data_IF_862470717741
#
_entry.id   IF_862470717741
#
_cell.length_a   1.000
_cell.length_b   1.000
_cell.length_c   1.000
_cell.angle_alpha   90.00
_cell.angle_beta   90.00
_cell.angle_gamma   90.00
#
_symmetry.space_group_name_H-M   'P 1'
#
loop_
_entity.id
_entity.type
_entity.pdbx_description
1 polymer ?
#
# COMPACT_ATOMS: atom_id res chain seq x y z
N UNK A 1 -8.32 10.35 20.20
CA UNK A 1 -8.30 9.96 18.94
C UNK A 1 -9.81 9.15 18.87
N UNK A 2 -10.64 9.77 18.17
CA UNK A 2 -11.86 9.43 18.25
C UNK A 2 -11.93 7.97 17.08
N UNK A 3 -12.09 6.84 17.33
CA UNK A 3 -12.14 5.93 16.84
C UNK A 3 -13.17 5.76 15.86
N UNK A 4 -13.24 6.13 14.41
CA UNK A 4 -15.18 6.71 13.87
C UNK A 4 -15.64 4.92 14.07
N UNK A 5 -14.98 4.58 14.69
CA UNK A 5 -15.62 2.54 14.82
C UNK A 5 -15.91 1.88 13.83
N UNK A 6 -14.99 2.45 12.33
CA UNK A 6 -14.60 1.44 11.42
C UNK A 6 -13.24 0.92 11.03
N UNK A 7 -13.16 -0.25 10.24
CA UNK A 7 -12.15 -0.73 10.29
C UNK A 7 -11.65 -1.15 8.68
N UNK A 8 -10.54 -0.87 8.28
CA UNK A 8 -9.97 -1.61 6.54
C UNK A 8 -11.02 -2.78 6.93
N UNK A 9 -11.28 -4.04 7.92
CA UNK A 9 -11.75 -5.32 7.40
C UNK A 9 -13.00 -4.98 7.03
N UNK A 10 -13.52 -3.88 7.61
CA UNK A 10 -15.05 -3.73 6.70
C UNK A 10 -14.89 -3.65 5.15
N UNK A 11 -13.80 -3.29 4.57
CA UNK A 11 -13.76 -3.95 2.75
C UNK A 11 -13.91 -5.06 2.52
N UNK A 12 -13.35 -5.83 3.33
CA UNK A 12 -13.09 -7.29 3.38
C UNK A 12 -14.68 -8.34 2.89
N UNK A 13 -15.71 -8.12 2.91
CA UNK A 13 -16.82 -8.94 2.32
C UNK A 13 -17.76 -8.14 1.73
N UNK A 14 -17.52 -6.27 1.09
CA UNK A 14 -18.45 -5.73 0.32
C UNK A 14 -18.08 -6.11 -1.08
N UNK A 15 -16.28 -5.47 -1.32
CA UNK A 15 -15.55 -5.35 -2.44
C UNK A 15 -16.24 -6.94 -3.01
N UNK A 16 -16.89 -7.52 -3.77
CA UNK A 16 -16.86 -8.46 -4.88
C UNK A 16 -16.02 -8.81 -5.76
N UNK A 17 -15.71 -10.21 -6.29
CA UNK A 17 -15.13 -10.71 -6.98
C UNK A 17 -14.86 -9.50 -8.59
N UNK A 18 -16.28 -9.17 -8.92
CA UNK A 18 -16.59 -8.70 -10.10
C UNK A 18 -16.13 -7.23 -10.16
N UNK A 19 -15.97 -6.54 -8.81
CA UNK A 19 -15.48 -5.36 -8.58
C UNK A 19 -14.21 -5.20 -9.14
N UNK A 20 -13.20 -6.35 -9.19
CA UNK A 20 -11.97 -6.23 -9.08
C UNK A 20 -11.84 -6.28 -11.14
N UNK A 21 -10.86 -5.02 -11.27
CA UNK A 21 -10.44 -5.51 -13.18
C UNK A 21 -8.80 -5.37 -12.78
N UNK A 22 -8.36 -6.06 -14.16
CA UNK A 22 -6.52 -6.13 -13.95
C UNK A 22 -5.93 -4.49 -14.30
N UNK A 23 -5.35 -5.01 -13.22
CA UNK A 23 -4.74 -3.40 -13.14
C UNK A 23 -3.39 -2.87 -14.39
N UNK A 24 -3.67 -1.66 -14.77
CA UNK A 24 -2.59 -1.09 -15.40
C UNK A 24 -1.66 -0.05 -15.06
N UNK A 25 -0.53 0.42 -15.75
CA UNK A 25 0.29 0.80 -15.72
C UNK A 25 0.53 1.92 -15.78
N UNK A 26 0.81 3.26 -15.95
CA UNK A 26 1.12 4.54 -16.28
C UNK A 26 2.48 4.81 -16.68
N UNK A 27 2.47 5.06 -18.31
CA UNK A 27 4.21 4.83 -18.29
C UNK A 27 3.78 6.56 -19.25
N UNK A 28 4.75 7.87 -18.73
CA UNK A 28 4.47 9.09 -19.37
C UNK A 28 2.62 9.67 -19.65
N UNK A 29 2.23 9.01 -20.63
CA UNK A 29 0.86 9.52 -21.15
C UNK A 29 0.02 8.20 -21.67
N UNK A 30 0.57 6.85 -21.12
CA UNK A 30 -0.57 6.07 -21.48
C UNK A 30 -0.52 5.08 -20.37
N UNK A 31 -1.62 4.68 -20.08
CA UNK A 31 -2.15 3.25 -19.64
C UNK A 31 -2.05 2.16 -20.26
N UNK A 32 -1.20 1.08 -19.89
CA UNK A 32 -0.81 0.11 -20.93
C UNK A 32 -1.01 -1.35 -19.63
N UNK A 33 -1.41 -2.28 -20.22
CA UNK A 33 -1.54 -3.61 -19.55
C UNK A 33 -0.24 -4.15 -19.79
N UNK A 34 0.93 -4.51 -18.75
CA UNK A 34 1.88 -5.15 -18.62
C UNK A 34 2.36 -6.08 -17.45
N UNK A 35 1.37 -7.58 -17.53
CA UNK A 35 1.73 -8.64 -16.42
C UNK A 35 2.91 -8.61 -15.66
N UNK A 36 3.90 -8.04 -16.88
CA UNK A 36 5.18 -8.72 -16.04
C UNK A 36 5.90 -7.56 -15.31
N UNK A 37 4.89 -6.68 -15.39
CA UNK A 37 5.59 -5.45 -14.53
C UNK A 37 4.63 -5.32 -12.80
N UNK A 38 3.07 -5.32 -13.26
CA UNK A 38 2.18 -5.46 -12.57
C UNK A 38 1.07 -6.33 -12.74
N UNK A 39 1.23 -7.67 -12.36
CA UNK A 39 0.07 -8.62 -12.57
C UNK A 39 -0.55 -8.78 -11.09
N UNK A 40 -1.77 -7.59 -11.02
CA UNK A 40 -2.88 -7.47 -10.31
C UNK A 40 -3.93 -6.96 -10.21
N UNK A 41 -4.98 -7.04 -9.30
CA UNK A 41 -6.62 -6.20 -10.18
C UNK A 41 -6.53 -5.21 -9.28
N UNK A 42 -7.57 -4.27 -9.54
CA UNK A 42 -7.78 -3.03 -8.73
C UNK A 42 -9.53 -2.81 -8.72
N UNK A 43 -9.78 -2.41 -7.64
CA UNK A 43 -11.48 -1.98 -7.39
C UNK A 43 -11.49 -0.77 -6.87
N UNK A 44 -11.90 0.31 -7.35
CA UNK A 44 -11.76 1.48 -7.05
C UNK A 44 -13.31 1.69 -5.95
N UNK A 45 -12.72 2.42 -4.94
CA UNK A 45 -13.74 2.12 -3.17
C UNK A 45 -14.83 3.42 -3.52
N UNK A 46 -14.42 4.31 -4.00
CA UNK A 46 -15.18 5.75 -4.45
C UNK A 46 -16.61 5.30 -5.16
N UNK A 47 -16.80 4.02 -5.76
CA UNK A 47 -18.30 3.88 -6.74
C UNK A 47 -19.06 2.73 -5.21
N UNK A 48 -18.12 1.69 -5.03
CA UNK A 48 -18.56 1.03 -3.47
C UNK A 48 -19.21 1.92 -2.67
N UNK A 49 -18.32 3.15 -2.12
CA UNK A 49 -18.78 3.74 -1.15
C UNK A 49 -19.97 4.17 -1.60
N UNK A 50 -20.63 4.59 -2.74
CA UNK A 50 -21.51 5.13 -3.12
C UNK A 50 -23.33 4.62 -2.77
N UNK A 51 -22.79 2.66 -3.16
CA UNK A 51 -23.57 1.81 -2.96
C UNK A 51 -23.40 1.49 -1.59
N UNK A 52 -22.94 1.26 -1.09
CA UNK A 52 -23.15 0.45 0.56
C UNK A 52 -22.55 1.84 1.59
N UNK A 53 -23.08 1.98 2.44
CA UNK A 53 -22.73 2.57 3.35
C UNK A 53 -21.80 2.15 4.52
N UNK A 54 -21.89 0.89 4.52
CA UNK A 54 -20.35 0.60 5.40
C UNK A 54 -19.26 0.93 4.67
N UNK A 55 -19.37 0.62 3.63
CA UNK A 55 -17.85 1.03 2.74
C UNK A 55 -17.69 2.63 2.52
N UNK A 56 -18.70 2.97 2.33
CA UNK A 56 -18.67 5.00 2.44
C UNK A 56 -18.12 5.53 3.92
N UNK A 57 -18.95 4.87 5.11
CA UNK A 57 -18.51 5.06 6.52
C UNK A 57 -16.59 4.48 6.76
N UNK A 58 -16.35 3.60 5.84
CA UNK A 58 -15.05 2.73 6.38
C UNK A 58 -14.21 3.72 5.62
N UNK A 59 -14.59 4.10 4.21
CA UNK A 59 -12.96 4.90 3.62
C UNK A 59 -13.21 6.36 4.13
N UNK A 60 -14.25 7.20 4.86
CA UNK A 60 -14.15 8.08 5.16
C UNK A 60 -13.74 8.26 6.50
N UNK A 61 -13.44 7.45 7.33
CA UNK A 61 -12.85 6.88 8.52
C UNK A 61 -11.35 6.46 8.45
N UNK A 62 -10.71 5.90 7.42
CA UNK A 62 -9.90 5.75 6.44
C UNK A 62 -9.01 6.74 6.20
N UNK A 63 -9.89 7.47 5.40
CA UNK A 63 -9.03 8.85 5.41
C UNK A 63 -8.65 10.47 6.04
N UNK A 64 -10.20 10.36 6.98
CA UNK A 64 -9.66 11.16 8.48
C UNK A 64 -8.72 10.28 9.07
N UNK A 65 -8.37 9.36 9.24
CA UNK A 65 -7.38 8.24 10.21
C UNK A 65 -5.65 8.35 9.39
N UNK A 66 -6.01 8.54 8.31
CA UNK A 66 -4.63 8.77 7.69
C UNK A 66 -4.13 10.35 7.60
N UNK A 67 -4.93 11.19 7.62
CA UNK A 67 -4.89 12.73 7.73
C UNK A 67 -4.80 12.78 9.06
N UNK A 68 -5.32 12.46 10.09
CA UNK A 68 -4.78 12.72 11.41
C UNK A 68 -3.57 12.02 12.30
N UNK A 69 -3.00 11.08 11.43
CA UNK A 69 -2.17 10.32 11.55
C UNK A 69 -0.96 11.29 11.21
N UNK A 70 -0.90 12.18 9.87
CA UNK A 70 0.18 12.98 9.57
C UNK A 70 0.51 14.48 10.02
N UNK A 71 -0.73 14.74 11.23
CA UNK A 71 -1.22 15.63 12.12
C UNK A 71 -1.63 17.19 11.27
N UNK A 72 -2.53 16.47 10.19
CA UNK A 72 -3.43 17.16 9.35
C UNK A 72 -2.56 18.45 8.15
N UNK A 73 -2.07 17.55 7.83
CA UNK A 73 -1.27 18.58 6.65
C UNK A 73 -1.94 19.71 5.62
N UNK A 74 -1.50 21.00 5.56
CA UNK A 74 -2.13 21.70 4.88
C UNK A 74 -1.84 21.71 3.17
N UNK A 75 -2.65 22.05 2.66
CA UNK A 75 -3.06 21.79 0.94
C UNK A 75 -2.35 20.47 0.87
N UNK A 76 -3.25 19.36 1.47
CA UNK A 76 -3.07 17.96 0.91
C UNK A 76 -5.07 17.65 0.98
N UNK A 77 -4.70 16.52 0.32
CA UNK A 77 -5.74 15.76 -0.22
C UNK A 77 -5.52 14.06 -0.76
N UNK A 78 -6.75 12.91 -0.16
CA UNK A 78 -6.36 12.21 -0.05
C UNK A 78 -7.17 11.40 -1.64
N UNK A 79 -6.11 10.62 -2.27
CA UNK A 79 -6.60 10.38 -3.64
C UNK A 79 -7.25 9.29 -3.29
N UNK A 80 -8.48 8.92 -4.60
CA UNK A 80 -9.34 8.36 -4.50
C UNK A 80 -8.52 6.77 -4.18
N UNK A 81 -9.69 6.00 -3.33
CA UNK A 81 -8.87 4.82 -3.14
C UNK A 81 -9.49 3.91 -3.58
N UNK A 82 -8.13 2.53 -3.59
CA UNK A 82 -8.37 1.99 -4.72
C UNK A 82 -7.81 0.26 -3.77
N UNK A 83 -8.42 -0.57 -3.66
CA UNK A 83 -8.11 -1.80 -3.35
C UNK A 83 -7.30 -2.69 -4.17
N UNK A 84 -6.42 -3.49 -4.07
CA UNK A 84 -5.63 -4.25 -4.95
C UNK A 84 -5.41 -5.57 -5.02
N UNK A 85 -5.88 -6.57 -5.22
CA UNK A 85 -5.50 -8.34 -4.97
C UNK A 85 -4.63 -8.66 -6.05
N UNK A 86 -4.02 -9.39 -5.33
CA UNK A 86 -3.03 -10.52 -5.54
C UNK A 86 -3.34 -11.77 -4.97
N UNK A 87 -3.58 -12.34 -6.54
CA UNK A 87 -3.52 -14.08 -6.56
C UNK A 87 -2.31 -14.86 -6.41
N UNK A 88 -2.00 -15.46 -6.72
CA UNK A 88 -1.04 -16.72 -7.04
C UNK A 88 0.09 -16.24 -8.57
N UNK A 89 1.26 -16.11 -8.34
CA UNK A 89 2.21 -15.33 -9.25
C UNK A 89 1.68 -13.63 -9.14
N UNK A 90 0.64 -13.21 -8.93
CA UNK A 90 0.39 -11.73 -8.59
C UNK A 90 1.90 -10.84 -8.27
N UNK A 91 2.11 -9.72 -8.73
CA UNK A 91 3.21 -9.13 -8.45
C UNK A 91 3.47 -7.36 -8.67
N UNK A 92 4.07 -7.05 -8.27
CA UNK A 92 4.21 -5.60 -8.65
C UNK A 92 5.31 -4.93 -9.01
N UNK A 93 6.31 -4.80 -9.84
CA UNK A 93 7.85 -4.76 -9.90
C UNK A 93 8.13 -3.30 -8.97
N UNK A 94 9.78 -3.23 -8.99
CA UNK A 94 9.81 -1.72 -8.24
C UNK A 94 9.78 -0.50 -9.38
N UNK A 95 9.23 0.39 -8.14
CA UNK A 95 8.50 1.28 -8.60
C UNK A 95 8.83 2.64 -8.09
N UNK A 96 8.75 4.03 -7.82
CA UNK A 96 8.30 5.13 -6.80
C UNK A 96 6.78 5.19 -6.92
N UNK A 97 6.07 5.93 -6.00
CA UNK A 97 5.30 6.37 -6.09
C UNK A 97 4.71 7.79 -6.66
N UNK A 98 5.98 8.20 -6.91
CA UNK A 98 5.81 9.43 -7.29
C UNK A 98 6.15 10.04 -8.63
N UNK A 99 6.25 9.08 -9.46
CA UNK A 99 6.61 9.22 -10.77
C UNK A 99 6.15 10.12 -11.89
N UNK A 100 5.06 10.50 -11.12
CA UNK A 100 4.12 11.85 -12.09
C UNK A 100 4.41 13.27 -11.15
N UNK A 101 4.96 13.17 -10.21
CA UNK A 101 5.05 14.35 -9.66
C UNK A 101 5.97 15.86 -10.20
N UNK A 102 5.43 16.99 -9.43
CA UNK A 102 6.04 18.57 -9.75
C UNK A 102 6.58 19.13 -8.75
N UNK A 103 6.73 20.65 -8.55
CA UNK A 103 6.90 21.32 -7.31
C UNK A 103 5.33 21.89 -6.57
N UNK A 104 4.39 21.37 -7.61
CA UNK A 104 3.46 22.16 -6.72
C UNK A 104 2.09 21.21 -6.66
N UNK A 105 2.56 19.56 -6.93
CA UNK A 105 1.73 18.69 -6.89
C UNK A 105 2.34 17.45 -6.93
N UNK A 106 2.67 16.56 -5.98
CA UNK A 106 2.93 15.52 -5.68
C UNK A 106 2.31 14.33 -4.45
N UNK A 107 2.56 13.06 -4.53
CA UNK A 107 2.51 12.34 -3.77
C UNK A 107 3.18 12.51 -2.60
N UNK A 108 2.81 12.68 -1.23
CA UNK A 108 3.56 13.53 -0.59
C UNK A 108 4.12 12.55 0.32
N UNK A 109 2.97 11.22 0.41
CA UNK A 109 3.06 10.18 1.73
C UNK A 109 2.25 9.08 0.87
N UNK A 110 2.60 7.76 1.62
CA UNK A 110 2.03 6.53 0.97
C UNK A 110 1.71 5.80 2.24
N UNK A 111 0.74 5.20 2.51
CA UNK A 111 0.00 4.48 3.36
C UNK A 111 -0.22 2.83 2.51
N UNK A 112 0.45 1.67 2.29
CA UNK A 112 0.23 0.49 2.39
C UNK A 112 -0.73 -0.54 3.58
N UNK A 113 -1.73 -0.22 2.88
CA UNK A 113 -2.49 -1.03 4.42
C UNK A 113 -2.70 -2.59 3.69
N UNK A 114 -2.88 -3.80 4.49
CA UNK A 114 -3.03 -5.27 4.30
C UNK A 114 -4.28 -4.85 4.82
N UNK A 115 -4.79 -4.92 3.93
CA UNK A 115 -6.93 -5.11 4.24
C UNK A 115 -7.24 -6.77 4.29
N UNK A 116 -6.51 -7.81 3.62
CA UNK A 116 -6.55 -9.07 3.93
C UNK A 116 -5.10 -10.10 3.09
N UNK A 117 -4.98 -11.12 4.27
CA UNK A 117 -3.68 -12.01 3.26
C UNK A 117 -3.62 -13.19 3.90
N UNK A 118 -4.64 -13.60 3.33
CA UNK A 118 -4.96 -15.18 3.51
C UNK A 118 -5.63 -16.58 2.31
N UNK A 119 -5.04 -17.53 2.44
CA UNK A 119 -5.90 -19.14 1.65
C UNK A 119 -5.97 -20.17 2.22
N UNK A 120 -6.37 -20.63 1.88
CA UNK A 120 -6.71 -22.18 1.83
C UNK A 120 -5.09 -22.93 2.20
N UNK A 121 -5.27 -23.15 3.16
CA UNK A 121 -3.53 -23.93 3.98
C UNK A 121 -2.49 -22.84 3.69
N UNK A 122 -3.04 -21.23 4.12
CA UNK A 122 -1.92 -20.60 4.89
C UNK A 122 -1.79 -19.53 3.25
N UNK A 123 -1.22 -18.49 3.46
CA UNK A 123 -0.48 -17.67 2.96
C UNK A 123 1.12 -17.60 3.13
N UNK A 124 0.98 -17.22 1.77
CA UNK A 124 3.52 -17.10 1.24
C UNK A 124 3.17 -16.12 0.66
N UNK A 125 4.70 -15.10 0.16
CA UNK A 125 4.91 -14.60 -0.11
C UNK A 125 4.13 -12.84 0.09
N UNK A 126 4.18 -12.09 -0.99
CA UNK A 126 3.37 -10.77 -1.06
C UNK A 126 4.04 -10.01 -0.09
N UNK A 127 4.90 -9.75 0.01
CA UNK A 127 5.41 -9.00 1.28
C UNK A 127 5.67 -7.62 0.07
N UNK A 128 5.87 -6.62 1.46
CA UNK A 128 6.41 -4.73 0.52
C UNK A 128 7.92 -4.68 0.73
N UNK A 129 8.49 -4.85 -0.25
CA UNK A 129 10.15 -5.03 -0.66
C UNK A 129 10.23 -3.51 -0.80
N UNK A 130 11.26 -3.05 -0.17
CA UNK A 130 12.26 -2.32 -0.04
C UNK A 130 14.05 -2.59 -0.12
N UNK A 131 14.52 -2.59 -1.21
CA UNK A 131 15.50 -3.27 -1.31
C UNK A 131 16.98 -1.82 -0.76
N UNK A 132 16.75 -0.59 -0.38
CA UNK A 132 17.57 0.34 -0.11
C UNK A 132 17.42 0.94 0.81
N UNK A 133 16.17 0.23 1.79
CA UNK A 133 16.29 0.30 3.39
C UNK A 133 17.28 -0.09 3.92
N UNK A 134 17.95 0.35 4.66
CA UNK A 134 18.75 -0.72 6.01
C UNK A 134 17.95 -1.42 6.86
N UNK A 135 18.08 -2.34 7.14
CA UNK A 135 17.10 -3.29 7.96
C UNK A 135 17.46 -3.22 9.53
N UNK A 136 16.29 -2.60 10.15
CA UNK A 136 16.72 -2.07 11.80
C UNK A 136 16.65 -3.33 12.68
N UNK A 137 16.78 -4.34 12.12
CA UNK A 137 17.82 -5.50 13.15
C UNK A 137 18.90 -5.57 12.88
N UNK A 138 19.78 -5.69 13.85
CA UNK A 138 21.25 -5.85 13.98
C UNK A 138 21.78 -7.19 13.79
N UNK A 139 23.09 -7.49 13.37
CA UNK A 139 23.57 -9.12 13.13
C UNK A 139 23.46 -9.42 14.71
N UNK A 140 23.89 -8.43 15.80
CA UNK A 140 23.54 -9.39 17.20
C UNK A 140 22.26 -9.63 17.91
N UNK A 141 21.17 -8.67 17.34
CA UNK A 141 19.72 -9.32 17.67
C UNK A 141 19.05 -11.01 16.83
N UNK A 142 19.79 -10.90 15.72
CA UNK A 142 19.01 -12.19 15.19
C UNK A 142 17.59 -12.17 14.43
N UNK A 143 16.91 -13.19 14.37
CA UNK A 143 15.73 -13.79 14.32
C UNK A 143 15.00 -13.35 15.84
N UNK A 144 15.44 -12.88 16.76
CA UNK A 144 15.00 -12.67 18.27
C UNK A 144 14.61 -11.09 18.38
N UNK A 145 14.36 -9.94 17.61
CA UNK A 145 14.23 -9.05 17.46
C UNK A 145 12.80 -8.54 16.89
N UNK A 146 11.89 -8.16 18.06
CA UNK A 146 10.65 -7.26 17.94
C UNK A 146 10.44 -7.41 16.55
N UNK A 147 11.78 -6.92 15.52
CA UNK A 147 10.42 -6.51 14.66
C UNK A 147 10.87 -7.25 13.21
N UNK A 148 10.90 -8.72 13.86
CA UNK A 148 10.92 -9.81 12.74
C UNK A 148 9.10 -10.28 13.08
N UNK A 149 8.65 -9.12 13.84
CA UNK A 149 6.91 -9.53 13.88
C UNK A 149 6.73 -8.85 12.99
N UNK A 150 6.89 -8.08 12.33
CA UNK A 150 6.95 -7.52 11.55
C UNK A 150 7.42 -7.18 9.62
N UNK A 151 9.01 -7.39 10.39
CA UNK A 151 9.44 -7.52 8.35
C UNK A 151 10.14 -9.20 8.28
N UNK A 152 10.41 -9.50 7.29
CA UNK A 152 11.26 -10.86 7.39
C UNK A 152 12.86 -10.83 7.32
N UNK A 153 13.30 -11.37 9.08
CA UNK A 153 14.22 -11.62 9.26
C UNK A 153 14.71 -12.20 8.43
N UNK A 154 16.47 -12.95 8.22
CA UNK A 154 17.02 -13.38 7.90
C UNK A 154 16.72 -14.13 6.62
N UNK A 155 15.81 -13.24 5.48
CA UNK A 155 15.72 -13.26 4.04
C UNK A 155 17.22 -13.17 3.14
N UNK A 156 17.48 -13.49 2.28
CA UNK A 156 18.19 -14.07 0.98
C UNK A 156 18.01 -12.31 0.39
N UNK A 157 17.53 -11.34 0.37
CA UNK A 157 17.02 -10.48 -0.14
C UNK A 157 17.69 -8.95 0.49
N UNK A 158 18.85 -8.13 -0.28
CA UNK A 158 19.02 -6.69 0.50
C UNK A 158 17.66 -6.37 0.54
N UNK A 159 18.18 -5.12 1.84
CA UNK A 159 16.69 -3.97 1.83
C UNK A 159 15.72 -5.07 3.38
N UNK A 160 14.78 -4.40 2.97
CA UNK A 160 13.54 -4.55 4.26
C UNK A 160 11.65 -5.24 3.72
N UNK A 161 12.04 -6.40 3.74
CA UNK A 161 10.28 -6.73 3.36
C UNK A 161 9.38 -6.70 4.24
N UNK A 162 8.57 -6.15 4.24
CA UNK A 162 7.45 -5.85 5.23
C UNK A 162 5.98 -7.15 4.97
N UNK A 163 6.35 -7.74 6.10
CA UNK A 163 5.08 -9.07 6.04
C UNK A 163 3.47 -8.37 5.90
N UNK A 164 2.80 -9.05 4.85
CA UNK A 164 1.31 -8.91 4.61
C UNK A 164 0.98 -9.68 5.47
N UNK A 165 0.11 -8.40 6.82
CA UNK A 165 -0.89 -9.11 7.81
C UNK A 165 -1.77 -8.01 7.78
N UNK A 166 -3.30 -9.13 7.84
CA UNK A 166 -4.15 -7.93 7.96
C UNK A 166 -4.17 -6.93 9.14
N UNK A 167 -4.99 -6.48 8.46
CA UNK A 167 -4.78 -4.98 9.84
C UNK A 167 -3.50 -4.22 10.07
N UNK A 168 -2.76 -4.59 9.22
CA UNK A 168 -1.27 -3.42 9.66
C UNK A 168 -1.04 -2.48 8.46
N UNK A 169 -0.74 -2.07 8.48
CA UNK A 169 0.14 -0.29 7.38
C UNK A 169 1.48 -0.18 7.31
N UNK A 170 1.82 -0.17 6.63
CA UNK A 170 3.22 0.41 6.35
C UNK A 170 3.04 1.81 5.94
N UNK A 171 3.55 2.79 6.45
CA UNK A 171 3.94 4.11 6.24
C UNK A 171 4.66 4.88 5.86
N UNK A 172 4.89 5.51 4.94
CA UNK A 172 6.57 6.44 4.12
C UNK A 172 6.18 7.47 3.82
N UNK A 173 7.31 8.83 3.84
CA UNK A 173 7.09 9.77 3.36
C UNK A 173 7.88 9.98 1.99
N UNK A 174 7.13 10.22 0.79
CA UNK A 174 8.01 10.23 -0.32
C UNK A 174 9.01 11.40 -0.47
N UNK A 175 8.76 12.68 -0.11
CA UNK A 175 9.76 13.46 0.13
C UNK A 175 10.24 13.79 1.05
N UNK A 176 11.22 14.77 1.06
CA UNK A 176 12.08 15.65 2.01
C UNK A 176 10.86 16.78 2.43
N UNK A 177 11.89 17.56 2.87
CA UNK A 177 11.50 18.96 3.57
C UNK A 177 11.08 20.14 2.30
N UNK A 178 12.53 19.77 1.63
CA UNK A 178 13.07 20.78 0.50
C UNK A 178 11.71 19.92 -1.01
N UNK A 179 11.72 18.60 -0.98
CA UNK A 179 10.65 18.45 -1.88
C UNK A 179 11.60 17.28 -2.85
N UNK A 180 12.40 16.86 -2.34
CA UNK A 180 13.37 15.93 -3.08
C UNK A 180 12.84 14.65 -3.01
N UNK A 181 12.77 13.54 -4.06
CA UNK A 181 12.01 12.49 -3.57
C UNK A 181 13.30 11.50 -2.97
N UNK A 182 12.65 10.98 -2.03
CA UNK A 182 13.89 9.72 -1.02
C UNK A 182 13.82 8.49 -2.25
N UNK A 183 15.23 8.58 -2.92
CA UNK A 183 15.48 7.36 -3.72
C UNK A 183 16.00 5.52 -2.91
N UNK A 184 15.57 5.62 -1.39
CA UNK A 184 15.72 4.52 -0.75
C UNK A 184 14.26 4.38 -0.78
N UNK A 185 13.23 4.68 -1.11
CA UNK A 185 11.95 4.53 -0.89
C UNK A 185 11.44 3.60 -1.88
N UNK A 186 12.23 3.42 -3.22
CA UNK A 186 11.75 2.46 -4.45
C UNK A 186 11.29 1.20 -3.60
N UNK A 187 10.20 0.79 -4.34
CA UNK A 187 10.09 -0.26 -3.44
C UNK A 187 8.56 -1.37 -4.40
N UNK A 188 8.48 -2.48 -3.76
CA UNK A 188 7.77 -3.56 -4.68
C UNK A 188 7.13 -4.33 -4.29
N UNK A 189 6.10 -4.81 -4.35
CA UNK A 189 5.05 -5.48 -4.14
C UNK A 189 5.83 -7.09 -4.08
N UNK A 190 6.17 -8.16 -3.55
CA UNK A 190 6.87 -9.37 -3.89
C UNK A 190 5.59 -10.34 -4.30
N UNK A 191 5.84 -11.34 -4.97
CA UNK A 191 5.03 -12.64 -5.37
C UNK A 191 4.24 -12.72 -4.52
N UNK A 192 2.90 -13.33 -4.67
CA UNK A 192 2.31 -14.02 -3.46
C UNK A 192 2.71 -15.50 -4.20
N UNK A 193 2.89 -16.01 -3.97
CA UNK A 193 3.32 -17.89 -3.81
C UNK A 193 1.86 -18.30 -3.60
N UNK A 194 1.09 -18.34 -2.43
CA UNK A 194 0.03 -19.15 -1.71
C UNK A 194 -1.06 -17.96 -1.42
N UNK A 195 -2.21 -18.45 -1.56
CA UNK A 195 -3.40 -17.88 -1.20
C UNK A 195 -3.12 -16.13 -1.43
N UNK A 196 -4.44 -15.31 -1.36
CA UNK A 196 -4.57 -13.80 -1.45
C UNK A 196 -4.37 -12.70 -0.73
N UNK A 197 -3.71 -11.71 -1.44
CA UNK A 197 -3.27 -10.67 -0.82
C UNK A 197 -4.73 -9.72 -1.42
N UNK A 198 -4.95 -8.86 -0.70
CA UNK A 198 -5.66 -7.49 -0.52
C UNK A 198 -5.02 -6.36 -0.19
N UNK A 199 -4.16 -5.63 -0.74
CA UNK A 199 -3.88 -4.43 -0.28
C UNK A 199 -5.00 -2.90 -0.40
N UNK A 200 -4.50 -1.96 0.34
CA UNK A 200 -5.17 -0.34 -0.04
C UNK A 200 -4.05 0.75 -0.11
N UNK A 201 -3.88 0.98 -1.22
CA UNK A 201 -2.39 2.55 -0.79
C UNK A 201 -3.55 3.46 -0.82
N UNK A 202 -3.03 4.12 0.37
CA UNK A 202 -3.45 5.80 0.86
C UNK A 202 -2.60 6.59 0.74
N UNK A 203 -2.88 7.31 -0.76
CA UNK A 203 -1.56 8.53 -1.36
C UNK A 203 -2.42 9.99 -1.02
N UNK A 204 -1.52 10.60 0.10
CA UNK A 204 -1.56 11.62 0.62
C UNK A 204 -0.93 12.96 -0.64
N UNK A 205 -1.72 13.46 -1.25
CA UNK A 205 -1.46 14.00 -2.21
C UNK A 205 -0.91 16.00 -1.48
N UNK A 206 0.30 15.91 -1.61
CA UNK A 206 0.39 17.58 -1.62
C UNK A 206 0.01 18.30 -2.96
N UNK A 207 -0.49 20.02 -2.73
CA UNK A 207 -0.56 20.94 -4.06
C UNK A 207 -0.28 21.82 -3.52
N UNK A 208 0.15 22.95 -4.08
CA UNK A 208 -0.18 24.70 -4.23
C UNK A 208 -0.36 25.33 -4.98
N UNK A 209 -1.24 25.71 -5.41
CA UNK A 209 -1.24 27.00 -6.59
C UNK A 209 -0.24 27.99 -6.59
#
# INVERSE_FOLDING_TARGET
MLSCGYSEAGLTSPISEESFKPATIHNADEEVFDPSVRNSFIAPLSQLARQDSIVGKTVQCLESRALSFQGWPAHSYIEPLYTQKYVPGGHYSLHYDWGSANKNARRESTFMVYVSASGDGGFEGGGTWFPRLSSPVSEECGNDSQWCEYIECGGQREGVTFRPKAGRAVFWRNFDANGMGYKELIHAGLEVKKGVKVGLNIWTWYYRS
#
